data_IF_716802830237
#
_entry.id   IF_716802830237
#
_cell.length_a   1.000
_cell.length_b   1.000
_cell.length_c   1.000
_cell.angle_alpha   90.00
_cell.angle_beta   90.00
_cell.angle_gamma   90.00
#
_symmetry.space_group_name_H-M   'P 1'
#
loop_
_entity.id
_entity.type
_entity.pdbx_description
1 polymer ?
#
# COMPACT_ATOMS: atom_id res chain seq x y z
N UNK A 1 -2.02 -3.15 14.83
CA UNK A 1 -1.65 -3.57 13.70
C UNK A 1 -0.49 -3.20 12.65
N UNK A 2 0.39 -3.44 11.87
CA UNK A 2 1.45 -3.20 11.03
C UNK A 2 0.78 -3.21 10.07
N UNK A 3 0.26 -2.20 9.02
CA UNK A 3 -0.45 -1.96 8.16
C UNK A 3 0.40 -1.59 7.09
N UNK A 4 0.86 -1.86 5.91
CA UNK A 4 1.37 -1.96 4.29
C UNK A 4 0.03 -1.45 3.11
N UNK A 5 0.35 0.06 3.63
CA UNK A 5 -0.38 0.80 2.25
C UNK A 5 -0.01 0.39 0.70
N UNK A 6 -0.43 0.09 -0.30
CA UNK A 6 -0.19 0.15 -1.68
C UNK A 6 -0.62 1.02 -2.28
N UNK A 7 -0.02 1.80 -2.92
CA UNK A 7 -0.93 3.30 -3.96
C UNK A 7 -0.11 3.41 -5.02
N UNK A 8 -1.46 3.13 -6.11
CA UNK A 8 -0.75 3.82 -7.26
C UNK A 8 -0.66 5.32 -7.38
N UNK A 9 0.47 5.53 -7.95
CA UNK A 9 0.37 7.37 -8.06
C UNK A 9 0.81 7.64 -9.39
N UNK A 10 -0.36 7.21 -10.43
CA UNK A 10 -0.68 7.36 -12.30
C UNK A 10 -0.50 8.83 -11.84
N UNK A 11 0.07 9.57 -12.70
CA UNK A 11 0.43 10.86 -12.74
C UNK A 11 -0.05 11.92 -11.83
N UNK A 12 1.13 11.86 -10.72
CA UNK A 12 1.10 13.24 -9.49
C UNK A 12 0.02 13.60 -8.99
N UNK A 13 -1.20 12.69 -8.96
CA UNK A 13 -1.94 13.12 -7.90
C UNK A 13 -2.24 12.99 -6.69
N UNK A 14 -1.87 13.46 -5.47
CA UNK A 14 -1.79 12.93 -4.03
C UNK A 14 -2.96 11.52 -4.04
N UNK A 15 -2.91 10.39 -3.05
CA UNK A 15 -3.73 9.70 -2.91
C UNK A 15 -4.18 9.93 -1.41
N UNK A 16 -5.45 10.90 -1.39
CA UNK A 16 -5.16 11.73 -0.08
C UNK A 16 -6.33 10.70 0.78
N UNK A 17 -7.20 9.52 0.07
CA UNK A 17 -8.07 8.81 1.34
C UNK A 17 -7.10 7.64 1.42
N UNK A 18 -5.87 7.25 0.85
CA UNK A 18 -5.04 6.41 1.59
C UNK A 18 -4.31 7.24 2.40
N UNK A 19 -3.93 8.56 2.69
CA UNK A 19 -2.95 9.35 3.56
C UNK A 19 -3.78 9.44 4.70
N UNK A 20 -5.61 9.78 4.28
CA UNK A 20 -6.40 9.95 5.69
C UNK A 20 -6.32 8.55 6.80
N UNK A 21 -6.58 7.38 5.50
CA UNK A 21 -6.97 6.23 6.39
C UNK A 21 -5.47 5.80 7.14
N UNK A 22 -4.65 6.05 6.47
CA UNK A 22 -2.76 6.32 7.57
C UNK A 22 -3.01 6.90 8.32
N UNK A 23 -3.73 8.24 8.80
CA UNK A 23 -3.37 8.82 9.71
C UNK A 23 -3.95 8.60 10.40
N UNK A 24 -5.28 7.92 10.37
CA UNK A 24 -6.30 7.19 11.12
C UNK A 24 -5.88 5.98 12.01
N UNK A 25 -5.20 5.23 11.20
CA UNK A 25 -4.34 4.36 11.73
C UNK A 25 -3.43 4.85 12.76
N UNK A 26 -2.46 5.45 12.44
CA UNK A 26 -1.56 6.01 13.23
C UNK A 26 -2.16 6.14 14.41
N UNK A 27 -3.15 7.20 14.79
CA UNK A 27 -3.92 7.72 15.35
C UNK A 27 -4.80 7.05 16.64
N UNK A 28 -5.12 5.89 15.98
CA UNK A 28 -5.21 4.42 16.59
C UNK A 28 -4.33 3.53 17.35
N UNK A 29 -2.99 4.16 16.99
CA UNK A 29 -2.14 3.38 17.49
C UNK A 29 -1.17 2.18 16.67
N UNK A 30 -1.75 1.76 15.50
CA UNK A 30 -1.30 0.84 14.41
C UNK A 30 -0.15 1.51 13.79
N UNK A 31 1.14 0.66 13.49
CA UNK A 31 1.99 1.05 12.69
C UNK A 31 1.92 1.04 11.56
N UNK A 32 2.04 2.01 10.17
CA UNK A 32 1.42 2.28 9.09
C UNK A 32 2.93 3.11 8.06
N UNK A 33 2.92 1.88 7.06
CA UNK A 33 4.01 1.92 5.89
C UNK A 33 3.58 1.93 4.81
N UNK A 34 4.05 2.32 3.84
CA UNK A 34 3.63 2.96 2.53
C UNK A 34 4.27 2.51 0.98
N UNK A 35 4.20 1.71 0.03
CA UNK A 35 4.75 1.08 -0.73
C UNK A 35 4.03 2.32 -2.53
N UNK A 36 5.22 1.94 -3.35
CA UNK A 36 4.69 2.40 -4.37
C UNK A 36 4.49 1.62 -5.74
N UNK A 37 3.50 1.00 -6.04
CA UNK A 37 3.15 -0.17 -6.95
C UNK A 37 4.06 -0.37 -8.07
N UNK A 38 4.16 0.55 -8.80
CA UNK A 38 5.05 0.54 -10.07
C UNK A 38 6.29 1.00 -9.76
N UNK A 39 7.03 1.13 -8.59
CA UNK A 39 8.31 1.37 -8.31
C UNK A 39 8.94 0.15 -8.01
N UNK A 40 8.63 -1.40 -8.22
CA UNK A 40 9.37 -2.14 -7.98
C UNK A 40 9.12 -2.39 -6.07
N UNK A 41 9.87 -3.76 -5.54
CA UNK A 41 10.20 -3.89 -4.32
C UNK A 41 9.24 -3.67 -2.98
N UNK A 42 8.32 -4.19 -3.92
CA UNK A 42 6.67 -4.27 -2.39
C UNK A 42 7.13 -5.58 -1.85
N UNK A 43 7.62 -6.75 -2.41
CA UNK A 43 7.81 -8.11 -1.61
C UNK A 43 9.39 -7.36 -0.44
N UNK A 44 10.32 -7.19 -0.99
CA UNK A 44 11.36 -6.55 -0.30
C UNK A 44 11.03 -5.71 0.64
N UNK A 45 10.26 -4.74 0.17
CA UNK A 45 9.18 -4.10 1.50
C UNK A 45 7.89 -4.57 2.77
N UNK A 46 7.50 -5.72 2.15
CA UNK A 46 6.49 -6.41 2.74
C UNK A 46 7.51 -7.32 3.72
N UNK A 47 8.74 -7.75 3.25
CA UNK A 47 9.21 -8.77 4.04
C UNK A 47 10.23 -7.68 4.79
N UNK A 48 10.71 -6.61 4.57
CA UNK A 48 11.23 -5.87 6.17
C UNK A 48 10.43 -5.05 6.66
N UNK A 49 8.85 -4.81 6.59
CA UNK A 49 7.79 -4.12 7.71
C UNK A 49 7.00 -5.06 8.06
N UNK A 50 7.23 -6.21 7.76
CA UNK A 50 6.39 -7.33 8.61
C UNK A 50 4.99 -7.16 8.62
N UNK A 51 4.08 -6.80 7.87
CA UNK A 51 2.66 -6.27 7.96
C UNK A 51 1.76 -7.66 8.63
N UNK A 52 0.82 -6.84 9.22
CA UNK A 52 -0.59 -8.00 9.24
C UNK A 52 -1.40 -7.48 8.86
N UNK A 53 -1.39 -6.71 7.87
CA UNK A 53 -1.90 -6.21 6.43
C UNK A 53 -1.65 -5.66 5.44
N UNK A 54 -1.69 -5.73 4.46
CA UNK A 54 -1.21 -5.45 2.86
C UNK A 54 -2.55 -4.59 2.46
N UNK A 55 -2.85 -2.87 2.43
CA UNK A 55 -4.16 -2.44 1.88
C UNK A 55 -3.87 -1.62 1.09
N UNK A 56 -4.52 -2.16 -0.66
CA UNK A 56 -4.46 -1.56 -1.75
C UNK A 56 -5.49 -0.38 -1.82
N UNK A 57 -4.78 0.58 -2.33
CA UNK A 57 -5.68 2.32 -2.67
C UNK A 57 -5.78 1.44 -4.19
N UNK A 58 -6.79 1.66 -4.68
CA UNK A 58 -7.57 1.06 -5.87
C UNK A 58 -8.15 1.40 -6.41
N UNK A 59 -8.02 2.00 -7.78
CA UNK A 59 -9.13 2.61 -9.07
C UNK A 59 -9.17 1.00 -9.70
N UNK A 60 -10.30 1.03 -10.67
CA UNK A 60 -10.34 0.07 -11.73
C UNK A 60 -9.73 -0.25 -12.72
N UNK A 61 -9.09 1.57 -13.50
CA UNK A 61 -7.99 1.31 -13.86
C UNK A 61 -6.30 0.58 -13.58
N UNK A 62 -6.35 0.39 -12.09
CA UNK A 62 -5.09 -0.60 -11.60
C UNK A 62 -5.21 -1.73 -11.03
N UNK A 63 -6.06 -2.18 -11.24
CA UNK A 63 -6.51 -3.84 -10.86
C UNK A 63 -5.69 -4.67 -11.41
N UNK A 64 -5.29 -4.60 -12.60
CA UNK A 64 -4.50 -5.88 -12.80
C UNK A 64 -2.86 -5.47 -12.70
N UNK A 65 -2.23 -4.34 -12.27
CA UNK A 65 -0.86 -4.23 -11.36
C UNK A 65 -0.90 -4.49 -10.40
N UNK A 66 -2.10 -4.14 -9.30
CA UNK A 66 -2.31 -4.50 -8.15
C UNK A 66 -2.08 -6.45 -8.52
N UNK A 67 -3.41 -6.45 -9.01
CA UNK A 67 -2.92 -8.24 -8.87
C UNK A 67 -1.34 -8.91 -9.47
N UNK A 68 -0.91 -8.25 -10.65
CA UNK A 68 0.60 -8.70 -10.26
C UNK A 68 1.59 -8.28 -9.46
N UNK A 69 1.21 -7.30 -8.64
CA UNK A 69 2.01 -7.00 -7.46
C UNK A 69 1.53 -7.74 -6.31
N UNK A 70 0.35 -8.05 -6.11
CA UNK A 70 -0.21 -8.94 -5.19
C UNK A 70 0.33 -10.49 -5.22
N UNK A 71 1.02 -11.02 -6.48
CA UNK A 71 0.87 -12.23 -6.75
C UNK A 71 2.33 -13.20 -5.86
N UNK A 72 3.71 -12.25 -5.68
CA UNK A 72 4.56 -12.46 -5.21
C UNK A 72 4.78 -12.54 -3.19
N UNK A 73 3.38 -11.94 -2.91
CA UNK A 73 3.26 -11.80 -1.09
C UNK A 73 2.31 -12.92 -0.92
N UNK A 74 1.80 -14.01 -1.69
CA UNK A 74 0.71 -14.93 -1.30
C UNK A 74 2.04 -16.35 -1.18
#
# INVERSE_FOLDING_TARGET
>A
MRVLFVISTPSGIEPLGAMLLAAICLREGHEVSCAISRRGGLLEKARAFDPDVVAYSASSADMDHLREADRPLR
#
